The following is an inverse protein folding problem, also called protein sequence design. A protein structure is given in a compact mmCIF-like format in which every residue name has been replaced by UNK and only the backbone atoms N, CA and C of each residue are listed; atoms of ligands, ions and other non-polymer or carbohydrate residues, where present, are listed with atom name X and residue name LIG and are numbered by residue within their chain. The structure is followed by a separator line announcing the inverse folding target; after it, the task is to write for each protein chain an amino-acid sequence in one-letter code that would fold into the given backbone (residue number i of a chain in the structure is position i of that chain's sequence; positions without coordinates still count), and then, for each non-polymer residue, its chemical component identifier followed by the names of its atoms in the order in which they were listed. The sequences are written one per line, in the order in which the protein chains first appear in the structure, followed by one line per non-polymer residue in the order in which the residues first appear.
data_IF_650710829261
#
_entry.id   IF_650710829261
#
_cell.length_a   1.000
_cell.length_b   1.000
_cell.length_c   1.000
_cell.angle_alpha   90.00
_cell.angle_beta   90.00
_cell.angle_gamma   90.00
#
_symmetry.space_group_name_H-M   'P 1'
#
loop_
_entity.id
_entity.type
_entity.pdbx_description
1 polymer ?
#
# COMPACT_ATOMS: atom_id res chain seq x y z
N UNK A 1 3.89 19.43 -11.13
CA UNK A 1 3.90 18.85 -8.99
C UNK A 1 3.13 17.49 -8.94
N UNK A 2 3.82 16.53 -8.10
CA UNK A 2 3.40 15.32 -8.09
C UNK A 2 2.13 15.59 -6.91
N UNK A 3 0.88 15.17 -7.42
CA UNK A 3 0.16 15.12 -6.78
C UNK A 3 -0.37 13.99 -6.51
N UNK A 4 -1.55 13.84 -5.38
CA UNK A 4 -2.22 12.34 -4.94
C UNK A 4 -2.99 11.40 -6.10
N UNK A 5 -3.06 10.36 -6.10
CA UNK A 5 -3.49 9.30 -6.90
C UNK A 5 -4.54 8.91 -5.87
N UNK A 6 -6.13 9.12 -6.18
CA UNK A 6 -6.96 8.30 -5.74
C UNK A 6 -7.44 6.85 -6.33
N UNK A 7 -7.47 5.38 -5.75
CA UNK A 7 -8.28 4.67 -6.59
C UNK A 7 -9.53 4.39 -5.36
N UNK A 8 -10.54 4.47 -6.15
CA UNK A 8 -11.96 3.91 -5.50
C UNK A 8 -11.80 2.27 -5.70
N UNK A 9 -12.11 1.21 -4.28
CA UNK A 9 -12.39 0.10 -4.15
C UNK A 9 -13.75 0.16 -4.34
N UNK A 10 -14.04 -1.02 -5.69
CA UNK A 10 -15.40 -1.33 -5.69
C UNK A 10 -16.35 -2.62 -4.99
N UNK A 11 -15.11 -2.57 -3.59
CA UNK A 11 -15.31 -3.90 -2.92
C UNK A 11 -14.90 -3.10 -1.08
N UNK A 12 -13.72 -4.23 -0.84
CA UNK A 12 -12.87 -3.88 0.47
C UNK A 12 -11.78 -3.16 -0.18
N UNK A 13 -11.50 -2.36 0.75
CA UNK A 13 -10.04 -1.23 0.48
C UNK A 13 -8.48 -2.07 0.06
N UNK A 14 -8.78 -3.58 1.01
CA UNK A 14 -7.58 -3.87 1.11
C UNK A 14 -7.06 -4.62 -0.20
N UNK A 15 -8.34 -5.54 -1.11
CA UNK A 15 -8.06 -5.94 -2.29
C UNK A 15 -7.80 -5.08 -3.10
N UNK A 16 -8.08 -3.44 -3.08
CA UNK A 16 -7.62 -2.42 -3.92
C UNK A 16 -6.18 -2.25 -3.75
N UNK A 17 -6.00 -2.11 -2.33
CA UNK A 17 -4.32 -1.78 -2.29
C UNK A 17 -3.59 -3.08 -2.56
N UNK A 18 -4.18 -4.61 -2.32
CA UNK A 18 -3.17 -5.47 -2.93
C UNK A 18 -3.27 -5.60 -4.60
N UNK A 19 -4.23 -4.88 -5.24
CA UNK A 19 -4.26 -5.47 -6.59
C UNK A 19 -2.91 -4.07 -6.89
N UNK A 20 -3.14 -2.68 -6.38
CA UNK A 20 -2.30 -1.63 -7.10
C UNK A 20 -1.16 -2.22 -6.27
N UNK A 21 -0.82 -2.85 -5.65
CA UNK A 21 0.59 -3.20 -5.36
C UNK A 21 1.39 -3.89 -6.41
N UNK A 22 0.10 -4.89 -7.07
CA UNK A 22 0.29 -6.25 -7.77
C UNK A 22 0.79 -5.22 -9.06
N UNK A 23 -0.01 -4.82 -9.65
CA UNK A 23 -0.13 -4.01 -10.86
C UNK A 23 1.40 -2.50 -10.86
N UNK A 24 2.30 -2.61 -9.78
CA UNK A 24 3.40 -1.84 -9.69
C UNK A 24 4.43 -2.69 -10.61
N UNK A 25 5.47 -2.04 -11.56
CA UNK A 25 6.39 -2.90 -12.07
C UNK A 25 7.49 -3.24 -11.20
N UNK A 26 7.50 -4.57 -11.48
CA UNK A 26 8.79 -5.27 -10.39
C UNK A 26 10.14 -4.42 -9.82
N UNK A 27 10.60 -3.32 -10.80
CA UNK A 27 11.44 -2.33 -10.69
C UNK A 27 11.61 -1.55 -9.45
N UNK A 28 10.13 -1.14 -9.36
CA UNK A 28 10.03 -0.23 -8.52
C UNK A 28 9.68 -0.38 -7.23
N UNK A 29 9.60 0.36 -6.17
CA UNK A 29 9.93 0.26 -4.53
C UNK A 29 8.32 0.81 -3.95
N UNK A 30 7.76 -0.12 -3.44
CA UNK A 30 6.29 -0.11 -2.68
C UNK A 30 6.36 0.18 -1.21
N UNK A 31 6.04 1.13 -0.79
CA UNK A 31 5.86 1.14 0.69
C UNK A 31 4.55 1.33 0.76
N UNK A 32 3.92 0.38 1.46
CA UNK A 32 2.09 0.29 2.30
C UNK A 32 2.35 0.92 3.80
N UNK A 33 1.21 1.64 4.43
CA UNK A 33 1.40 2.60 5.27
C UNK A 33 0.49 1.69 5.48
N UNK A 34 0.13 0.83 6.98
CA UNK A 34 -0.91 -0.01 7.55
C UNK A 34 -0.82 -0.55 8.73
N UNK A 35 -2.01 -0.21 9.52
CA UNK A 35 -1.90 -1.42 10.76
C UNK A 35 -2.32 -2.34 10.81
N UNK A 36 -2.98 -3.04 9.77
CA UNK A 36 -3.64 -4.37 9.67
C UNK A 36 -2.69 -5.26 9.34
N UNK A 37 -2.90 -6.17 9.97
CA UNK A 37 -1.86 -7.17 10.08
C UNK A 37 -1.69 -8.30 8.78
N UNK A 38 -3.20 -8.38 8.84
CA UNK A 38 -3.48 -9.13 7.18
C UNK A 38 -2.98 -8.83 6.31
N UNK A 39 -3.62 -7.50 5.86
CA UNK A 39 -2.88 -6.80 5.12
C UNK A 39 -1.63 -6.45 4.84
N UNK A 40 -0.78 -6.37 5.91
CA UNK A 40 0.82 -6.83 5.98
C UNK A 40 1.16 -8.03 5.32
N UNK A 41 0.72 -9.03 5.61
CA UNK A 41 0.94 -10.40 5.25
C UNK A 41 0.66 -10.45 3.72
N UNK A 42 -0.44 -9.90 3.21
CA UNK A 42 -0.52 -10.09 2.08
C UNK A 42 -0.10 -9.27 1.44
N UNK A 43 0.71 -8.03 0.75
CA UNK A 43 1.03 -7.03 0.49
C UNK A 43 2.80 -7.42 0.16
N UNK A 44 3.20 -8.09 1.51
CA UNK A 44 5.03 -8.49 2.17
C UNK A 44 4.72 -9.59 1.23
N UNK A 45 4.06 -10.58 0.55
CA UNK A 45 3.96 -11.74 -0.65
C UNK A 45 4.26 -10.75 -1.58
N UNK A 46 3.82 -9.52 -1.80
CA UNK A 46 4.20 -9.01 -2.99
C UNK A 46 5.46 -8.46 -3.57
N UNK A 47 6.32 -8.61 -2.73
CA UNK A 47 7.41 -7.96 -2.26
C UNK A 47 7.54 -5.95 -1.83
N UNK A 48 6.17 -5.65 -1.62
CA UNK A 48 6.07 -4.44 -0.90
C UNK A 48 6.72 -4.58 0.32
N UNK A 49 7.40 -3.22 0.98
CA UNK A 49 7.98 -2.91 1.88
C UNK A 49 6.49 -2.17 2.79
N UNK A 50 6.63 -2.72 4.46
CA UNK A 50 5.00 -1.96 5.22
C UNK A 50 5.51 -1.44 6.79
N UNK A 51 5.06 -0.45 6.77
CA UNK A 51 5.20 0.64 8.01
C UNK A 51 3.97 0.85 8.31
N UNK A 52 3.73 1.27 9.94
CA UNK A 52 2.56 1.65 10.98
C UNK A 52 2.34 3.21 10.22
N UNK A 53 1.27 3.56 10.10
CA UNK A 53 0.58 4.90 10.44
C UNK A 53 1.15 5.96 10.64
N UNK A 54 1.89 5.25 12.07
CA UNK A 54 3.07 6.60 12.62
C UNK A 54 3.85 7.18 12.12
N UNK A 55 3.93 6.10 10.99
CA UNK A 55 5.29 6.50 10.13
C UNK A 55 4.99 7.58 9.47
N UNK A 56 3.62 7.62 8.62
CA UNK A 56 3.63 8.67 7.84
C UNK A 56 2.93 10.33 8.60
N UNK A 57 2.79 9.73 9.62
CA UNK A 57 1.82 11.20 10.56
C UNK A 57 3.22 11.75 10.96
N UNK A 58 4.56 11.25 10.96
CA UNK A 58 5.75 12.06 11.65
C UNK A 58 6.45 12.46 9.86
N UNK A 59 5.68 12.34 9.17
CA UNK A 59 6.12 12.30 7.50
C UNK A 59 5.43 14.44 7.05
N UNK A 60 4.73 14.51 8.04
CA UNK A 60 3.42 15.65 7.84
C UNK A 60 3.85 17.03 8.86
#
# INVERSE_FOLDING_TARGET
SRGVGVVRAEGSGDDAIVRTVRDVPAWERVLVVTADRELRRRVSELNAAVTGPRWLLDQL
#
